data_IF_055580425689
#
_entry.id   IF_055580425689
#
_cell.length_a   1.000
_cell.length_b   1.000
_cell.length_c   1.000
_cell.angle_alpha   90.00
_cell.angle_beta   90.00
_cell.angle_gamma   90.00
#
_symmetry.space_group_name_H-M   'P 1'
#
loop_
_entity.id
_entity.type
_entity.pdbx_description
1 polymer ?
#
# COMPACT_ATOMS: atom_id res chain seq x y z
N UNK A 1 -5.26 -57.32 -17.12
CA UNK A 1 -5.70 -56.12 -16.37
C UNK A 1 -6.76 -56.04 -15.82
N UNK A 2 -6.79 -56.12 -14.23
CA UNK A 2 -8.41 -56.32 -13.54
C UNK A 2 -8.50 -55.40 -13.69
N UNK A 3 -10.25 -55.28 -14.71
CA UNK A 3 -10.88 -54.24 -14.26
C UNK A 3 -11.41 -53.65 -12.82
N UNK A 4 -11.05 -52.11 -13.13
CA UNK A 4 -11.73 -51.57 -11.54
C UNK A 4 -12.88 -51.18 -11.49
N UNK A 5 -13.67 -51.77 -10.61
CA UNK A 5 -15.60 -51.21 -10.71
C UNK A 5 -15.71 -50.35 -9.71
N UNK A 6 -15.72 -49.01 -10.54
CA UNK A 6 -16.53 -48.00 -9.91
C UNK A 6 -17.62 -48.03 -9.52
N UNK A 7 -17.75 -48.43 -8.31
CA UNK A 7 -19.03 -48.56 -7.25
C UNK A 7 -19.68 -46.86 -7.03
N UNK A 8 -20.72 -46.31 -8.12
CA UNK A 8 -21.22 -45.31 -8.21
C UNK A 8 -21.90 -44.72 -6.68
N UNK A 9 -21.15 -44.42 -5.78
CA UNK A 9 -21.95 -43.83 -4.80
C UNK A 9 -22.57 -42.57 -4.86
N UNK A 10 -23.92 -42.34 -5.33
CA UNK A 10 -25.00 -41.22 -5.25
C UNK A 10 -24.22 -40.48 -3.62
N UNK A 11 -23.61 -39.40 -3.94
CA UNK A 11 -23.61 -38.55 -2.76
C UNK A 11 -25.27 -38.05 -2.67
N UNK A 12 -25.57 -38.13 -1.49
CA UNK A 12 -26.85 -37.75 -1.40
C UNK A 12 -26.49 -35.88 -0.47
N UNK A 13 -26.59 -35.13 -1.25
CA UNK A 13 -26.63 -33.62 -0.75
C UNK A 13 -27.37 -33.67 0.31
N UNK A 14 -27.39 -33.54 1.07
CA UNK A 14 -28.22 -32.46 2.24
C UNK A 14 -28.64 -31.36 1.93
N UNK A 15 -29.72 -30.98 2.25
CA UNK A 15 -30.10 -29.42 1.32
C UNK A 15 -29.49 -28.29 2.37
N UNK A 16 -28.31 -27.91 2.20
CA UNK A 16 -27.73 -27.10 3.12
C UNK A 16 -28.54 -25.71 2.76
N UNK A 17 -29.46 -25.68 3.88
CA UNK A 17 -29.76 -24.19 3.89
C UNK A 17 -29.08 -23.52 4.72
N UNK A 18 -28.48 -22.89 3.18
CA UNK A 18 -27.92 -21.85 3.10
C UNK A 18 -28.41 -20.43 4.10
N UNK A 19 -28.59 -20.22 4.78
CA UNK A 19 -29.58 -18.96 5.85
C UNK A 19 -27.85 -18.33 6.12
N UNK A 20 -27.77 -17.61 5.10
CA UNK A 20 -26.92 -16.45 5.24
C UNK A 20 -27.74 -15.34 5.70
N UNK A 21 -27.68 -15.34 7.14
CA UNK A 21 -28.81 -13.99 7.80
C UNK A 21 -27.38 -12.84 8.28
N UNK A 22 -27.05 -12.81 6.72
CA UNK A 22 -26.02 -11.29 7.45
C UNK A 22 -26.82 -10.44 7.80
N UNK A 23 -26.42 -10.09 9.09
CA UNK A 23 -26.87 -8.69 9.82
C UNK A 23 -26.96 -7.47 8.61
N UNK A 24 -28.01 -6.88 8.82
CA UNK A 24 -28.04 -5.29 7.56
C UNK A 24 -27.16 -4.51 7.55
N UNK A 25 -26.37 -4.50 8.65
CA UNK A 25 -25.20 -3.57 9.25
C UNK A 25 -23.54 -4.09 8.63
N UNK A 26 -23.83 -5.41 8.46
CA UNK A 26 -22.24 -6.13 7.88
C UNK A 26 -22.71 -6.21 5.87
N UNK A 27 -24.01 -6.12 5.77
CA UNK A 27 -24.10 -6.57 4.23
C UNK A 27 -23.23 -4.40 3.88
N UNK A 28 -24.01 -3.19 4.50
CA UNK A 28 -23.68 -1.96 4.27
C UNK A 28 -22.17 -1.64 4.36
N UNK A 29 -21.18 -2.14 5.39
CA UNK A 29 -20.26 -2.09 5.75
C UNK A 29 -19.17 -2.50 4.40
N UNK A 30 -19.54 -3.84 4.31
CA UNK A 30 -19.09 -4.33 3.10
C UNK A 30 -18.76 -4.02 1.43
N UNK A 31 -20.16 -3.85 1.40
CA UNK A 31 -20.49 -2.56 0.23
C UNK A 31 -19.78 -1.53 0.30
N UNK A 32 -19.11 -0.58 1.30
CA UNK A 32 -18.93 0.92 1.79
C UNK A 32 -17.47 0.12 1.45
N UNK A 33 -16.79 -0.99 1.82
CA UNK A 33 -15.29 -1.45 1.96
C UNK A 33 -15.33 -1.90 0.20
N UNK A 34 -15.59 -2.55 -0.25
CA UNK A 34 -15.70 -2.38 -2.05
C UNK A 34 -15.55 -1.17 -2.65
N UNK A 35 -16.15 -0.16 -2.36
CA UNK A 35 -15.83 0.91 -3.42
C UNK A 35 -15.47 1.44 -2.41
N UNK A 36 -14.77 1.49 -1.42
CA UNK A 36 -13.48 2.58 -1.36
C UNK A 36 -12.64 1.88 -1.89
N UNK A 37 -12.44 0.42 -2.32
CA UNK A 37 -11.17 -0.36 -2.67
C UNK A 37 -10.87 0.24 -4.07
N UNK A 38 -12.47 0.18 -4.96
CA UNK A 38 -12.79 0.20 -6.09
C UNK A 38 -11.94 2.06 -6.58
N UNK A 39 -12.94 2.75 -5.52
CA UNK A 39 -12.36 4.09 -5.83
C UNK A 39 -11.07 4.63 -5.81
N UNK A 40 -9.84 3.50 -4.68
CA UNK A 40 -8.62 3.55 -4.54
C UNK A 40 -8.13 3.09 -6.11
N UNK A 41 -8.43 1.92 -6.76
CA UNK A 41 -7.88 1.29 -7.82
C UNK A 41 -8.05 2.40 -9.44
N UNK A 42 -9.45 3.16 -8.85
CA UNK A 42 -9.80 4.10 -9.96
C UNK A 42 -8.13 5.07 -9.57
N UNK A 43 -8.44 6.05 -8.19
CA UNK A 43 -7.18 7.01 -8.72
C UNK A 43 -6.01 6.28 -8.46
N UNK A 44 -5.63 5.21 -8.36
CA UNK A 44 -3.96 4.35 -8.74
C UNK A 44 -3.76 4.45 -10.31
N UNK A 45 -4.91 4.11 -10.68
CA UNK A 45 -4.98 4.05 -12.38
C UNK A 45 -5.17 5.19 -13.33
N UNK A 46 -5.88 5.93 -12.95
CA UNK A 46 -5.03 7.62 -13.38
C UNK A 46 -4.03 8.27 -13.04
N UNK A 47 -3.68 8.25 -11.76
CA UNK A 47 -2.65 8.75 -11.81
C UNK A 47 -1.34 8.34 -12.05
N UNK A 48 -1.32 6.80 -12.29
CA UNK A 48 -0.42 6.23 -12.72
C UNK A 48 -0.30 6.33 -13.93
N UNK A 49 -1.06 6.26 -15.52
CA UNK A 49 -1.56 6.36 -16.58
C UNK A 49 -1.41 7.83 -17.46
N UNK A 50 -1.23 8.58 -16.37
CA UNK A 50 -0.78 10.42 -16.28
C UNK A 50 0.44 10.25 -16.24
N UNK A 51 1.16 9.38 -14.90
CA UNK A 51 2.60 9.93 -15.04
C UNK A 51 2.84 8.93 -16.08
N UNK A 52 2.76 7.70 -16.16
CA UNK A 52 3.27 7.16 -17.79
C UNK A 52 2.98 7.53 -18.95
N UNK A 53 2.05 8.04 -19.02
CA UNK A 53 2.01 8.86 -20.94
C UNK A 53 2.98 10.59 -20.62
N UNK A 54 2.88 10.89 -19.43
CA UNK A 54 3.94 11.61 -19.44
C UNK A 54 5.33 11.19 -20.01
N UNK A 55 5.75 9.53 -18.82
CA UNK A 55 7.37 9.79 -19.05
C UNK A 55 7.62 8.74 -20.38
N UNK A 56 6.55 8.37 -21.07
CA UNK A 56 6.51 8.32 -22.72
C UNK A 56 7.18 9.06 -23.20
N UNK A 57 6.33 10.38 -23.32
CA UNK A 57 6.48 11.49 -23.99
C UNK A 57 7.94 11.97 -23.59
N UNK A 58 8.40 12.21 -23.04
CA UNK A 58 9.79 12.58 -22.46
C UNK A 58 10.31 11.66 -22.89
N UNK A 59 10.24 10.52 -23.58
CA UNK A 59 11.47 9.52 -23.60
C UNK A 59 11.99 9.00 -21.85
N UNK A 60 11.84 9.58 -20.64
CA UNK A 60 12.68 8.65 -19.97
C UNK A 60 12.58 7.49 -19.22
N UNK A 61 13.19 7.03 -20.20
CA UNK A 61 13.27 4.98 -19.17
C UNK A 61 13.20 4.73 -18.04
N UNK A 62 14.04 6.01 -16.92
CA UNK A 62 13.59 5.84 -15.50
C UNK A 62 12.44 5.85 -15.31
N UNK A 63 11.96 7.06 -15.54
CA UNK A 63 10.75 7.02 -14.91
C UNK A 63 9.45 6.73 -15.21
N UNK A 64 9.58 5.83 -16.46
CA UNK A 64 8.53 5.14 -16.98
C UNK A 64 9.17 3.70 -16.34
N UNK A 65 10.32 2.54 -15.79
CA UNK A 65 10.16 1.78 -14.70
C UNK A 65 9.94 1.80 -13.86
N UNK A 66 10.12 3.38 -13.57
CA UNK A 66 9.94 3.26 -11.33
C UNK A 66 8.12 3.58 -11.68
N UNK A 67 7.86 4.14 -12.93
CA UNK A 67 6.27 4.56 -12.84
C UNK A 67 5.31 3.14 -12.46
N UNK A 68 6.07 2.50 -13.64
CA UNK A 68 5.62 0.80 -13.72
C UNK A 68 5.80 0.01 -12.30
N UNK A 69 7.10 0.03 -11.66
CA UNK A 69 7.70 -0.97 -10.74
C UNK A 69 6.53 -0.13 -9.17
N UNK A 70 6.64 0.61 -9.18
CA UNK A 70 6.63 1.07 -8.03
C UNK A 70 4.77 1.64 -7.83
N UNK A 71 4.13 2.17 -8.58
CA UNK A 71 3.25 2.54 -8.61
C UNK A 71 1.94 1.85 -9.43
N UNK A 72 2.62 0.90 -10.40
CA UNK A 72 1.70 0.26 -10.24
C UNK A 72 1.73 -1.22 -10.10
N UNK A 73 2.74 -2.27 -10.53
CA UNK A 73 2.91 -3.20 -9.93
C UNK A 73 2.82 -3.48 -8.27
N UNK A 74 3.67 -2.25 -7.76
CA UNK A 74 3.60 -2.66 -6.26
C UNK A 74 2.06 -1.94 -5.43
N UNK A 75 1.08 -1.46 -6.21
CA UNK A 75 -0.11 -1.11 -5.98
C UNK A 75 -1.07 -2.25 -6.05
N UNK A 76 -0.86 -2.69 -6.79
CA UNK A 76 -1.76 -4.18 -7.62
C UNK A 76 -1.27 -5.45 -6.45
N UNK A 77 0.05 -5.54 -6.08
CA UNK A 77 0.45 -6.19 -5.40
C UNK A 77 -0.04 -6.18 -4.32
N UNK A 78 -0.39 -4.67 -3.29
CA UNK A 78 -0.66 -4.47 -2.17
C UNK A 78 -2.68 -5.29 -2.24
N UNK A 79 -2.70 -4.29 -3.70
CA UNK A 79 -4.65 -4.26 -3.48
C UNK A 79 -4.79 -6.04 -3.41
N UNK A 80 -4.04 -6.69 -4.51
CA UNK A 80 -4.64 -7.91 -5.10
C UNK A 80 -4.36 -8.82 -3.48
N UNK A 81 -4.19 -8.64 -2.80
CA UNK A 81 -4.36 -9.33 -0.99
C UNK A 81 -5.57 -9.23 -0.44
N UNK A 82 -6.05 -7.73 -1.20
CA UNK A 82 -7.92 -7.75 -0.55
C UNK A 82 -8.45 -8.84 -0.55
N UNK A 83 -10.04 -9.25 -0.41
CA UNK A 83 -10.62 -10.06 -0.23
C UNK A 83 -12.01 -9.53 -1.25
N UNK A 84 -11.88 -8.01 -1.15
CA UNK A 84 -13.02 -7.13 -2.02
C UNK A 84 -12.36 -7.05 -3.49
N UNK A 85 -10.96 -7.04 -3.60
CA UNK A 85 -10.83 -6.96 -5.12
C UNK A 85 -10.98 -7.75 -5.76
N UNK A 86 -12.11 -6.94 -7.12
CA UNK A 86 -12.94 -7.62 -7.58
C UNK A 86 -12.17 -8.94 -8.71
N UNK A 87 -10.56 -8.61 -9.11
CA UNK A 87 -9.99 -9.39 -10.10
C UNK A 87 -9.13 -10.54 -9.17
N UNK A 88 -8.94 -10.55 -7.32
CA UNK A 88 -8.13 -11.25 -6.63
C UNK A 88 -9.46 -11.97 -5.82
N UNK A 89 -11.06 -11.54 -5.79
CA UNK A 89 -11.86 -12.42 -5.25
C UNK A 89 -12.42 -13.45 -5.48
N UNK A 90 -12.12 -14.27 -6.63
CA UNK A 90 -12.18 -15.53 -6.84
C UNK A 90 -11.14 -16.46 -6.33
N UNK A 91 -9.64 -15.54 -6.08
CA UNK A 91 -8.42 -16.77 -6.12
C UNK A 91 -8.51 -17.14 -4.38
N UNK A 92 -8.41 -18.49 -4.03
CA UNK A 92 -8.01 -19.02 -2.96
C UNK A 92 -6.64 -18.08 -2.39
N UNK A 93 -6.65 -17.89 -1.17
CA UNK A 93 -5.71 -17.52 -0.02
C UNK A 93 -3.90 -17.50 -0.53
N UNK A 94 -3.86 -18.94 -0.86
CA UNK A 94 -2.55 -19.77 -1.41
C UNK A 94 -2.24 -18.85 -2.38
N UNK A 95 -3.33 -18.45 -3.39
CA UNK A 95 -2.98 -18.07 -5.21
C UNK A 95 -2.68 -16.55 -5.12
N UNK A 96 -3.49 -16.06 -3.80
CA UNK A 96 -3.28 -14.44 -3.87
C UNK A 96 -1.98 -13.78 -3.44
N UNK A 97 -1.05 -14.59 -2.37
CA UNK A 97 -0.18 -14.79 -1.99
C UNK A 97 1.14 -14.79 -3.28
N UNK A 98 0.48 -15.79 -4.21
CA UNK A 98 1.51 -16.10 -4.83
C UNK A 98 1.60 -14.82 -5.65
N UNK A 99 0.27 -14.28 -6.11
CA UNK A 99 0.03 -13.41 -7.22
C UNK A 99 1.07 -11.72 -6.73
N UNK A 100 0.70 -11.87 -5.25
CA UNK A 100 1.24 -10.79 -4.80
C UNK A 100 2.77 -10.97 -4.71
N UNK A 101 3.66 -12.30 -4.68
CA UNK A 101 4.71 -12.46 -4.78
C UNK A 101 5.11 -11.98 -6.01
N UNK A 102 4.39 -12.93 -7.53
CA UNK A 102 5.40 -12.28 -8.67
C UNK A 102 4.77 -10.60 -9.01
N UNK A 103 3.78 -9.88 -8.55
CA UNK A 103 3.60 -8.59 -8.81
C UNK A 103 5.14 -7.69 -8.00
N UNK A 104 5.28 -8.46 -7.11
CA UNK A 104 6.60 -7.55 -6.27
C UNK A 104 7.76 -8.20 -6.96
N UNK A 105 7.84 -9.36 -7.00
CA UNK A 105 9.51 -9.32 -8.09
C UNK A 105 9.13 -8.47 -9.17
N UNK A 106 8.19 -8.56 -10.31
CA UNK A 106 7.92 -7.51 -11.38
C UNK A 106 8.28 -5.97 -10.84
N UNK A 107 7.72 -5.74 -9.90
CA UNK A 107 7.86 -4.50 -9.52
C UNK A 107 9.30 -4.10 -9.17
N UNK A 108 10.00 -4.91 -8.43
CA UNK A 108 11.29 -4.70 -8.30
C UNK A 108 12.49 -4.97 -9.46
N UNK A 109 12.13 -5.89 -10.19
CA UNK A 109 13.34 -5.51 -11.58
C UNK A 109 12.93 -4.34 -12.39
N UNK A 110 11.77 -3.92 -12.40
CA UNK A 110 11.13 -2.81 -13.10
C UNK A 110 11.86 -1.81 -12.33
N UNK A 111 11.69 -1.37 -11.16
CA UNK A 111 12.55 -0.25 -10.48
C UNK A 111 13.94 -0.69 -10.23
N UNK A 112 15.04 -1.78 -10.17
CA UNK A 112 16.23 -2.01 -10.35
C UNK A 112 16.66 -1.50 -12.06
N UNK A 113 15.83 -2.26 -12.72
CA UNK A 113 16.14 -1.52 -14.40
C UNK A 113 16.11 -0.25 -14.55
N UNK A 114 15.02 0.71 -14.10
CA UNK A 114 15.29 1.80 -14.31
C UNK A 114 16.30 2.46 -13.21
N UNK A 115 16.74 2.11 -12.41
CA UNK A 115 17.84 3.02 -11.51
C UNK A 115 18.78 2.78 -12.58
N UNK A 116 19.54 1.73 -13.27
CA UNK A 116 21.05 1.49 -14.28
C UNK A 116 21.02 2.91 -15.06
N UNK A 117 20.46 3.27 -15.90
CA UNK A 117 20.83 4.44 -16.86
C UNK A 117 21.12 5.83 -15.50
N UNK A 118 20.49 6.27 -14.74
CA UNK A 118 21.17 7.49 -14.00
C UNK A 118 22.07 7.00 -13.31
N UNK A 119 22.28 6.10 -12.92
CA UNK A 119 23.69 5.99 -12.19
C UNK A 119 24.96 5.82 -13.31
N UNK A 120 24.51 5.20 -14.48
CA UNK A 120 25.73 4.93 -15.21
C UNK A 120 26.08 6.28 -15.86
N UNK A 121 24.85 6.97 -16.34
CA UNK A 121 24.85 8.61 -17.02
C UNK A 121 25.68 9.88 -16.00
N UNK A 122 25.04 9.90 -14.34
CA UNK A 122 25.00 11.10 -13.55
C UNK A 122 26.25 10.41 -12.34
N UNK A 123 26.23 9.44 -12.07
CA UNK A 123 26.86 8.96 -10.82
C UNK A 123 25.65 8.50 -9.53
N UNK A 124 26.12 8.71 -8.68
CA UNK A 124 25.59 8.83 -7.19
C UNK A 124 24.89 10.03 -7.23
N UNK A 125 24.07 10.51 -7.71
CA UNK A 125 23.73 11.77 -8.03
C UNK A 125 22.82 12.48 -6.07
N UNK A 126 23.66 13.06 -5.64
CA UNK A 126 23.25 13.90 -4.30
C UNK A 126 21.68 14.89 -4.42
N UNK A 127 21.36 14.89 -5.68
CA UNK A 127 19.83 15.65 -6.08
C UNK A 127 18.83 14.43 -4.19
N UNK A 128 17.64 15.76 -4.50
CA UNK A 128 16.86 15.11 -3.31
C UNK A 128 15.88 14.17 -3.47
N UNK A 129 15.67 13.99 -5.32
CA UNK A 129 15.15 13.07 -5.94
C UNK A 129 15.93 11.79 -5.77
N UNK A 130 17.31 11.49 -6.29
CA UNK A 130 18.23 10.75 -6.03
C UNK A 130 18.22 10.18 -4.74
N UNK A 131 18.22 10.97 -3.35
CA UNK A 131 18.88 10.24 -2.15
C UNK A 131 16.87 9.39 -1.80
N UNK A 132 15.73 10.20 -1.84
CA UNK A 132 14.24 9.61 -1.54
C UNK A 132 14.23 8.62 -2.13
N UNK A 133 14.79 8.10 -3.45
CA UNK A 133 14.98 7.09 -4.25
C UNK A 133 15.22 5.77 -3.94
N UNK A 134 16.91 6.20 -3.11
CA UNK A 134 17.60 5.20 -2.61
C UNK A 134 16.91 4.60 -1.31
N UNK A 135 16.57 5.78 -0.68
CA UNK A 135 15.64 5.23 0.65
C UNK A 135 14.57 4.46 0.48
N UNK A 136 14.02 4.98 -0.40
CA UNK A 136 12.73 4.07 -0.92
C UNK A 136 13.32 2.72 -1.54
N UNK A 137 14.31 2.42 -2.38
CA UNK A 137 14.69 1.20 -2.52
C UNK A 137 14.94 0.08 -1.12
N UNK A 138 15.75 1.16 -0.74
CA UNK A 138 16.36 0.49 0.74
C UNK A 138 14.49 -0.23 1.70
N UNK A 139 13.92 0.68 1.74
CA UNK A 139 12.62 -0.04 2.45
C UNK A 139 11.91 -0.96 1.89
N UNK A 140 12.52 -1.25 0.34
CA UNK A 140 11.77 -1.90 -0.50
C UNK A 140 12.60 -3.38 -0.56
N UNK A 141 13.80 -3.57 0.02
CA UNK A 141 15.16 -4.55 0.37
C UNK A 141 14.74 -5.04 1.40
N UNK A 142 14.43 -4.52 2.37
CA UNK A 142 13.86 -4.59 3.44
C UNK A 142 11.92 -5.56 3.71
N UNK A 143 11.45 -4.83 3.11
CA UNK A 143 10.28 -5.54 2.94
C UNK A 143 10.56 -6.91 2.04
N UNK A 144 11.38 -7.14 1.24
CA UNK A 144 11.12 -8.35 0.21
C UNK A 144 11.99 -9.41 1.88
N UNK A 145 13.05 -8.73 2.06
CA UNK A 145 13.59 -10.17 3.51
C UNK A 145 12.51 -10.53 4.68
N UNK A 146 11.40 -9.57 4.82
CA UNK A 146 10.58 -9.60 5.96
C UNK A 146 9.36 -10.08 5.06
N UNK A 147 9.00 -10.10 3.93
CA UNK A 147 7.73 -11.22 3.69
C UNK A 147 8.05 -12.28 3.78
N UNK A 148 8.99 -12.78 3.34
CA UNK A 148 9.28 -14.39 3.47
C UNK A 148 9.20 -15.44 4.83
N UNK A 149 10.08 -14.49 5.72
CA UNK A 149 10.09 -14.79 6.92
C UNK A 149 9.06 -14.18 7.71
N UNK A 150 8.10 -13.61 7.55
CA UNK A 150 6.73 -12.90 8.05
C UNK A 150 5.88 -14.47 7.80
N UNK A 151 5.90 -15.35 6.72
CA UNK A 151 5.68 -16.67 6.49
C UNK A 151 5.50 -17.38 7.20
N UNK A 152 6.81 -17.24 8.07
CA UNK A 152 7.17 -18.48 9.51
C UNK A 152 6.59 -18.17 10.59
N UNK A 153 5.25 -17.77 10.80
CA UNK A 153 4.09 -17.11 12.15
C UNK A 153 4.97 -16.51 13.13
N UNK A 154 5.98 -15.64 12.55
CA UNK A 154 6.17 -14.12 13.40
C UNK A 154 5.19 -13.17 12.93
N UNK A 155 4.38 -13.11 13.95
CA UNK A 155 3.41 -12.24 13.56
C UNK A 155 4.13 -10.33 13.88
N UNK A 156 5.36 -10.06 14.67
CA UNK A 156 5.48 -9.04 14.34
C UNK A 156 6.45 -8.83 13.25
N UNK A 157 6.72 -9.93 12.53
CA UNK A 157 7.67 -9.93 11.22
C UNK A 157 6.48 -9.22 10.17
N UNK A 158 4.98 -10.02 10.14
CA UNK A 158 3.95 -9.35 9.34
C UNK A 158 4.10 -7.66 9.23
N UNK A 159 3.97 -7.31 10.40
CA UNK A 159 3.65 -6.12 10.83
C UNK A 159 4.89 -5.29 10.62
N UNK A 160 5.68 -5.40 10.60
CA UNK A 160 6.98 -5.41 10.05
C UNK A 160 6.92 -4.40 8.85
N UNK A 161 6.95 -6.03 8.13
CA UNK A 161 6.73 -6.14 6.62
C UNK A 161 5.89 -4.98 6.01
N UNK A 162 4.01 -5.10 6.40
CA UNK A 162 3.46 -4.10 5.76
C UNK A 162 3.69 -2.87 6.24
N UNK A 163 4.70 -2.57 7.67
CA UNK A 163 4.71 -0.99 7.65
C UNK A 163 5.90 -0.66 6.50
N UNK A 164 7.22 -1.40 6.54
CA UNK A 164 8.13 -1.29 5.49
C UNK A 164 7.15 -0.65 4.01
N UNK A 165 7.07 -1.82 3.51
CA UNK A 165 5.93 -1.89 2.27
C UNK A 165 5.15 -0.41 2.03
N UNK A 166 4.20 -0.65 3.18
CA UNK A 166 3.31 0.99 3.07
C UNK A 166 4.45 2.41 2.93
N UNK A 167 5.48 2.38 3.45
CA UNK A 167 6.60 3.33 3.81
C UNK A 167 7.20 3.53 2.53
N UNK A 168 7.84 2.41 1.88
CA UNK A 168 8.39 2.11 0.67
C UNK A 168 7.16 2.81 -0.66
N UNK A 169 6.15 2.24 -0.10
CA UNK A 169 4.89 3.17 -1.32
C UNK A 169 4.19 3.98 -1.59
N UNK A 170 4.32 5.07 -0.26
CA UNK A 170 4.20 6.26 -0.02
C UNK A 170 5.44 7.37 -0.30
N UNK A 171 6.26 6.78 0.02
CA UNK A 171 7.82 7.56 -0.60
C UNK A 171 7.83 7.59 -2.15
N UNK A 172 7.11 7.04 -2.75
CA UNK A 172 7.41 6.69 -4.12
C UNK A 172 6.28 7.62 -4.73
N UNK A 173 4.96 7.76 -4.43
CA UNK A 173 4.44 8.43 -4.76
C UNK A 173 4.30 9.94 -4.81
N UNK A 174 5.55 10.12 -3.69
CA UNK A 174 5.93 11.46 -2.83
C UNK A 174 6.92 11.88 -4.37
N UNK A 175 7.87 11.17 -4.56
CA UNK A 175 9.59 11.46 -5.22
C UNK A 175 8.74 11.13 -7.08
N UNK A 176 7.99 10.75 -7.17
CA UNK A 176 7.54 10.47 -8.77
C UNK A 176 6.57 12.05 -9.08
N UNK A 177 6.26 12.63 -8.21
CA UNK A 177 5.72 14.47 -8.38
C UNK A 177 6.66 15.51 -8.39
N UNK A 178 8.09 14.84 -7.81
CA UNK A 178 8.73 16.34 -7.72
C UNK A 178 9.97 16.62 -9.18
N UNK A 179 9.43 18.04 -9.67
CA UNK A 179 10.53 17.71 -10.19
C UNK A 179 11.37 17.83 -10.13
N UNK A 180 12.57 17.37 -11.50
CA UNK A 180 14.01 16.85 -11.67
C UNK A 180 14.72 18.60 -11.93
N UNK A 181 14.41 19.60 -10.86
CA UNK A 181 15.03 20.85 -11.15
C UNK A 181 16.05 21.01 -12.39
N UNK A 182 16.00 22.20 -12.99
CA UNK A 182 15.87 23.46 -12.61
C UNK A 182 14.59 23.87 -13.96
N UNK A 183 13.46 24.47 -13.50
CA UNK A 183 12.92 25.24 -14.51
C UNK A 183 11.29 24.77 -14.91
N UNK A 184 10.99 23.90 -14.14
CA UNK A 184 9.41 23.41 -14.65
C UNK A 184 8.62 23.28 -13.11
N UNK A 185 7.50 23.99 -13.10
CA UNK A 185 6.45 24.58 -11.61
C UNK A 185 5.60 23.24 -11.84
N UNK A 186 5.76 22.31 -10.30
CA UNK A 186 4.93 21.25 -9.84
C UNK A 186 3.65 21.31 -9.97
N UNK A 187 2.97 20.41 -10.98
CA UNK A 187 1.43 20.37 -11.57
C UNK A 187 0.83 19.62 -10.45
N UNK A 188 0.45 20.46 -9.16
CA UNK A 188 -1.14 19.21 -8.90
C UNK A 188 -1.30 18.24 -8.03
N UNK A 189 0.18 17.46 -7.79
CA UNK A 189 0.10 15.90 -7.65
C UNK A 189 0.06 15.91 -6.16
N UNK A 190 0.06 16.97 -4.96
CA UNK A 190 0.73 15.89 -3.93
C UNK A 190 -0.73 16.35 -3.36
N UNK A 191 -2.16 16.86 -3.45
CA UNK A 191 -3.52 16.52 -3.00
C UNK A 191 -3.88 15.47 -3.14
N UNK A 192 -3.59 14.05 -4.69
CA UNK A 192 -3.92 13.16 -4.23
C UNK A 192 -3.21 12.03 -3.82
N UNK A 193 -1.66 12.26 -3.67
CA UNK A 193 -0.72 10.93 -2.41
C UNK A 193 -1.69 11.06 -1.53
N UNK A 194 -2.01 12.15 -0.58
CA UNK A 194 -2.20 12.45 0.49
C UNK A 194 -3.92 12.04 0.56
N UNK A 195 -4.40 12.24 -0.36
CA UNK A 195 -6.08 11.22 -0.25
C UNK A 195 -5.81 9.78 -0.67
N UNK A 196 -5.27 8.71 -1.41
CA UNK A 196 -4.59 7.87 -1.57
C UNK A 196 -4.25 7.11 0.19
N UNK A 197 -3.53 7.74 0.53
CA UNK A 197 -2.85 7.15 1.95
C UNK A 197 -4.24 7.07 2.87
N UNK A 198 -5.08 8.23 2.73
CA UNK A 198 -6.36 8.13 4.00
C UNK A 198 -7.03 7.28 3.45
N UNK A 199 -7.96 7.04 2.29
CA UNK A 199 -8.15 5.70 1.85
C UNK A 199 -8.07 4.23 2.14
N UNK A 200 -6.77 4.12 2.31
CA UNK A 200 -6.26 3.10 2.14
C UNK A 200 -6.21 2.55 3.44
N UNK A 201 -5.69 3.95 4.18
CA UNK A 201 -5.58 3.67 5.88
C UNK A 201 -7.04 3.77 6.66
N UNK A 202 -8.01 4.51 5.99
CA UNK A 202 -9.25 4.73 6.27
C UNK A 202 -10.00 3.35 6.39
N UNK A 203 -9.97 2.28 5.29
CA UNK A 203 -10.06 1.30 5.07
C UNK A 203 -9.23 -0.52 6.09
N UNK A 204 -8.79 -0.31 6.00
CA UNK A 204 -7.87 -1.07 7.13
C UNK A 204 -8.40 -0.94 8.83
N UNK A 205 -8.89 0.28 8.49
CA UNK A 205 -9.57 0.35 9.99
C UNK A 205 -10.34 -0.39 11.15
N UNK A 206 -11.42 -1.57 9.90
CA UNK A 206 -12.76 -1.60 10.44
C UNK A 206 -12.82 -3.43 9.82
N UNK A 207 -12.00 -4.15 9.50
CA UNK A 207 -12.50 -5.17 9.12
C UNK A 207 -11.97 -6.12 10.64
N UNK A 208 -11.58 -6.08 11.26
CA UNK A 208 -11.28 -6.68 12.92
C UNK A 208 -12.40 -6.40 14.09
N UNK A 209 -13.53 -5.38 13.79
CA UNK A 209 -14.37 -5.15 14.45
C UNK A 209 -15.61 -6.49 14.39
N UNK A 210 -15.18 -7.69 15.17
CA UNK A 210 -16.25 -8.37 15.53
C UNK A 210 -16.19 -9.38 16.70
N UNK A 211 -15.22 -8.69 17.41
CA UNK A 211 -15.23 -9.42 18.71
C UNK A 211 -14.88 -8.40 20.51
N UNK A 212 -14.84 -6.77 20.12
CA UNK A 212 -14.65 -5.78 20.80
C UNK A 212 -15.29 -4.80 21.46
N UNK A 213 -15.87 -4.50 21.92
CA UNK A 213 -16.16 -2.67 22.33
C UNK A 213 -15.48 -1.92 23.30
N UNK A 214 -14.46 -1.06 22.58
CA UNK A 214 -14.16 -0.28 23.35
C UNK A 214 -13.96 1.18 22.68
N UNK A 215 -13.53 2.64 23.42
CA UNK A 215 -14.24 3.63 23.44
C UNK A 215 -14.09 4.77 22.59
N UNK A 216 -15.06 5.71 21.86
CA UNK A 216 -14.81 6.49 21.50
C UNK A 216 -13.38 8.02 21.74
N UNK A 217 -12.29 7.82 22.37
CA UNK A 217 -11.49 8.51 22.99
C UNK A 217 -10.38 9.15 21.88
N UNK A 218 -10.28 8.55 21.44
CA UNK A 218 -8.71 8.62 20.52
C UNK A 218 -9.32 9.40 18.82
N UNK A 219 -10.13 9.61 18.85
CA UNK A 219 -10.53 10.53 17.10
C UNK A 219 -10.06 11.61 17.87
N UNK A 220 -9.93 12.49 18.66
CA UNK A 220 -9.52 13.54 18.95
C UNK A 220 -7.43 13.60 18.99
N UNK A 221 -6.94 12.80 19.15
CA UNK A 221 -5.50 12.74 19.11
C UNK A 221 -5.30 12.39 17.67
N UNK A 222 -5.76 12.30 16.64
CA UNK A 222 -5.57 11.78 15.39
C UNK A 222 -5.85 13.25 14.71
N UNK A 223 -7.20 14.02 15.08
CA UNK A 223 -7.31 15.82 14.61
C UNK A 223 -6.29 16.76 15.21
N UNK A 224 -5.21 16.68 16.44
CA UNK A 224 -4.50 16.88 17.33
C UNK A 224 -3.21 17.08 16.23
N UNK A 225 -3.21 15.84 15.75
CA UNK A 225 -1.22 15.95 15.09
C UNK A 225 -1.89 16.47 14.09
N UNK A 226 -3.25 16.15 12.88
CA UNK A 226 -3.18 16.71 11.63
C UNK A 226 -3.22 18.57 11.83
N UNK A 227 -3.60 18.73 12.99
CA UNK A 227 -3.78 20.43 12.81
C UNK A 227 -2.39 21.49 12.97
N UNK A 228 -1.12 20.06 13.77
CA UNK A 228 0.16 20.87 14.44
C UNK A 228 0.82 20.64 12.75
N UNK A 229 0.13 19.73 11.89
CA UNK A 229 1.28 19.31 9.95
C UNK A 229 0.75 20.88 9.83
N UNK A 230 -0.91 21.09 9.73
CA UNK A 230 -1.20 22.48 8.90
C UNK A 230 -1.09 23.64 9.70
N UNK A 231 -0.78 23.60 10.63
CA UNK A 231 0.16 24.98 11.30
C UNK A 231 1.91 25.52 10.73
N UNK A 232 1.94 24.32 10.53
CA UNK A 232 3.54 23.91 10.30
C UNK A 232 3.83 24.60 8.49
N UNK A 233 2.37 24.33 7.93
CA UNK A 233 2.47 24.90 6.75
C UNK A 233 2.10 26.18 6.52
N UNK A 234 1.60 26.93 7.71
CA UNK A 234 1.02 28.39 7.52
C UNK A 234 1.81 29.73 7.75
N UNK A 235 3.46 29.15 8.36
CA UNK A 235 4.48 29.99 8.67
C UNK A 235 5.64 30.43 7.61
N UNK A 236 4.83 31.45 6.98
CA UNK A 236 5.99 31.82 5.89
C UNK A 236 6.94 32.20 6.09
N UNK A 237 7.67 32.56 6.99
CA UNK A 237 8.96 33.03 7.59
C UNK A 237 9.98 32.73 7.92
N UNK A 238 10.59 31.58 6.82
CA UNK A 238 11.96 30.58 6.79
C UNK A 238 12.64 30.69 5.52
N UNK A 239 13.33 31.35 5.09
CA UNK A 239 13.89 31.16 3.96
C UNK A 239 15.23 30.23 4.75
N UNK A 240 14.54 28.75 3.92
CA UNK A 240 15.71 27.42 3.76
C UNK A 240 15.04 26.03 3.74
N UNK A 241 14.72 26.12 2.33
CA UNK A 241 14.10 25.44 1.64
C UNK A 241 14.81 23.91 2.14
N UNK A 242 15.43 23.59 2.23
CA UNK A 242 15.88 22.43 2.93
C UNK A 242 15.38 22.05 4.27
N UNK A 243 15.05 22.82 5.01
CA UNK A 243 13.69 22.41 6.25
C UNK A 243 12.54 21.87 6.03
N UNK A 244 12.08 22.39 4.90
CA UNK A 244 10.88 21.96 4.41
C UNK A 244 10.63 20.29 3.97
N UNK A 245 10.82 20.20 3.22
CA UNK A 245 11.08 18.87 2.47
C UNK A 245 11.46 17.55 3.79
N UNK A 246 12.83 17.95 4.57
CA UNK A 246 12.79 16.84 5.57
C UNK A 246 12.02 16.91 6.55
N UNK A 247 10.91 18.00 7.51
CA UNK A 247 9.92 18.37 8.19
C UNK A 247 8.87 17.59 7.60
N UNK A 248 8.45 17.73 6.44
CA UNK A 248 6.99 17.00 6.14
C UNK A 248 7.22 15.71 5.64
N UNK A 249 8.32 15.06 5.18
CA UNK A 249 8.76 13.17 4.86
C UNK A 249 8.82 13.15 6.71
N UNK A 250 8.91 13.67 7.71
CA UNK A 250 9.21 13.75 9.21
C UNK A 250 7.98 13.40 9.63
N UNK A 251 7.20 14.39 9.11
CA UNK A 251 5.55 14.31 9.55
C UNK A 251 4.91 13.45 8.93
N UNK A 252 5.14 13.02 8.02
CA UNK A 252 4.54 11.98 7.07
C UNK A 252 5.13 10.06 7.71
N UNK A 253 6.42 10.70 7.87
CA UNK A 253 6.95 9.16 8.47
C UNK A 253 6.52 8.96 10.11
N UNK A 254 6.15 9.99 10.83
CA UNK A 254 5.47 10.19 12.28
C UNK A 254 4.52 9.70 12.62
N UNK A 255 3.62 9.95 11.06
CA UNK A 255 2.08 10.01 10.88
C UNK A 255 2.09 8.11 10.53
N UNK A 256 2.97 8.16 9.74
CA UNK A 256 2.57 6.65 9.41
C UNK A 256 3.04 5.93 10.53
N UNK A 257 4.18 5.96 11.23
CA UNK A 257 4.61 5.02 12.43
C UNK A 257 3.00 5.59 13.61
N UNK A 258 2.84 6.20 13.91
CA UNK A 258 1.46 6.30 14.74
C UNK A 258 0.58 5.47 14.59
N UNK A 259 0.37 5.67 13.24
CA UNK A 259 -1.02 4.62 12.41
C UNK A 259 -0.27 3.68 12.35
N UNK A 260 0.48 3.02 11.87
CA UNK A 260 0.97 1.78 11.68
C UNK A 260 0.98 1.15 13.10
N UNK A 261 1.65 1.57 14.67
CA UNK A 261 1.45 1.56 16.07
C UNK A 261 -0.28 1.12 16.75
N UNK A 262 -1.05 2.22 15.98
CA UNK A 262 -2.82 1.46 15.66
C UNK A 262 -2.86 0.23 15.43
N UNK A 263 -2.44 0.49 14.31
CA UNK A 263 -2.79 -1.05 13.17
C UNK A 263 -2.17 -2.31 13.86
N UNK A 264 -1.16 -1.82 14.85
CA UNK A 264 -0.75 -3.35 15.28
C UNK A 264 -0.95 -3.45 16.86
N UNK A 265 -2.13 -2.45 17.43
CA UNK A 265 -2.47 -2.81 18.70
C UNK A 265 -4.14 -3.27 17.60
N UNK A 266 -4.58 -2.96 17.42
CA UNK A 266 -5.90 -3.43 16.65
C UNK A 266 -5.43 -5.16 16.00
N UNK A 267 -4.30 -4.96 15.16
CA UNK A 267 -4.29 -6.56 14.81
C UNK A 267 -3.50 -7.89 15.88
N UNK A 268 -2.56 -7.25 16.77
CA UNK A 268 -2.91 -8.20 17.78
C UNK A 268 -3.71 -9.12 19.05
N UNK A 269 -5.06 -7.87 18.59
CA UNK A 269 -6.12 -8.21 19.55
C UNK A 269 -7.13 -9.45 18.78
N UNK A 270 -6.38 -9.42 17.22
CA UNK A 270 -7.54 -9.90 16.17
C UNK A 270 -6.96 -11.89 15.83
N UNK A 271 -5.30 -11.35 15.97
CA UNK A 271 -4.55 -12.78 15.54
C UNK A 271 -4.94 -13.51 17.00
N UNK A 272 -4.96 -13.22 18.24
CA UNK A 272 -5.14 -13.50 19.54
C UNK A 272 -6.01 -14.65 19.47
N UNK A 273 -7.10 -14.45 18.69
CA UNK A 273 -8.74 -14.82 19.14
C UNK A 273 -8.17 -16.07 17.81
N UNK A 274 -7.67 -16.23 16.71
CA UNK A 274 -7.71 -17.43 15.38
C UNK A 274 -6.36 -18.46 16.06
N UNK A 275 -5.48 -18.36 17.16
CA UNK A 275 -4.45 -19.39 17.69
C UNK A 275 -5.07 -19.80 18.71
N UNK A 276 -6.18 -19.94 19.31
CA UNK A 276 -6.94 -20.82 20.67
C UNK A 276 -7.50 -21.67 19.82
#
# INVERSE_FOLDING_TARGET
>A
MPGINLEKKSLKFAPVKILVIESRGEYYRTVGFAFGVGLTHMFIGATTMVTFMYSLNTGNVHAILCTLGYQLFSAEAILGLSYVNGWSAHLRLKHRVCAHIMLTICGISCAISGLVPPISSFGVASSYHGSTGHITLFFTLLTIITGPLGLHNFVNLRLIHMGFGLTAFSMSSIFANIPDSEGQEPKGGDALVTLMLQVFMGCGHHQDRVCSSAPLVEIKANVQIARSCYLLKTNKTVTKTNSYVTKAALCEISFTITRLQYVLAVQKETFGCQLT
#
